data_IF_601801867994
#
_entry.id   IF_601801867994
#
_cell.length_a   1.000
_cell.length_b   1.000
_cell.length_c   1.000
_cell.angle_alpha   90.00
_cell.angle_beta   90.00
_cell.angle_gamma   90.00
#
_symmetry.space_group_name_H-M   'P 1'
#
loop_
_entity.id
_entity.type
_entity.pdbx_description
1 polymer ?
#
# COMPACT_ATOMS: atom_id res chain seq x y z
N UNK A 1 21.82 -16.62 -8.06
CA UNK A 1 21.18 -17.21 -6.81
C UNK A 1 20.31 -18.24 -7.85
N UNK A 2 20.27 -19.24 -6.53
CA UNK A 2 19.05 -20.28 -7.12
C UNK A 2 17.44 -19.70 -7.13
N UNK A 3 16.85 -20.17 -8.04
CA UNK A 3 15.57 -19.62 -8.54
C UNK A 3 14.67 -19.01 -7.23
N UNK A 4 14.75 -20.57 -6.59
CA UNK A 4 14.24 -19.86 -5.33
C UNK A 4 14.04 -19.64 -4.13
N UNK A 5 15.32 -18.45 -4.33
CA UNK A 5 15.70 -17.31 -3.47
C UNK A 5 15.18 -15.91 -4.48
N UNK A 6 14.47 -16.02 -5.48
CA UNK A 6 14.01 -15.23 -6.32
C UNK A 6 12.67 -14.73 -6.28
N UNK A 7 12.73 -13.25 -5.14
CA UNK A 7 11.17 -12.69 -4.71
C UNK A 7 10.77 -11.82 -6.35
N UNK A 8 9.43 -11.56 -6.47
CA UNK A 8 9.02 -10.38 -7.23
C UNK A 8 8.35 -9.78 -6.23
N UNK A 9 8.51 -8.17 -6.58
CA UNK A 9 7.76 -6.95 -5.91
C UNK A 9 7.72 -5.72 -6.96
N UNK A 10 6.97 -5.28 -6.92
CA UNK A 10 6.89 -3.92 -7.55
C UNK A 10 6.98 -2.76 -7.26
N UNK A 11 7.27 -1.74 -7.42
CA UNK A 11 7.65 -0.97 -7.36
C UNK A 11 7.46 0.24 -6.80
N UNK A 12 6.30 -0.53 -5.57
CA UNK A 12 5.55 0.13 -4.71
C UNK A 12 5.74 -0.45 -3.37
N UNK A 13 6.79 -1.42 -3.60
CA UNK A 13 7.48 -1.90 -2.24
C UNK A 13 7.99 -0.90 -0.94
N UNK A 14 8.66 -0.10 -1.27
CA UNK A 14 9.53 0.60 -0.92
C UNK A 14 8.58 2.06 0.29
N UNK A 15 7.44 1.66 -0.35
CA UNK A 15 6.17 2.43 0.28
C UNK A 15 5.84 1.49 1.26
N UNK A 16 5.87 0.35 1.77
CA UNK A 16 5.68 -0.68 2.82
C UNK A 16 6.35 -0.59 4.44
N UNK A 17 6.41 0.17 4.90
CA UNK A 17 6.78 0.56 6.45
C UNK A 17 6.39 -0.92 7.44
N UNK A 18 5.43 -1.31 7.50
CA UNK A 18 4.53 -2.62 8.61
C UNK A 18 3.93 -3.32 7.99
N UNK A 19 4.05 -4.36 8.57
CA UNK A 19 2.97 -5.52 8.39
C UNK A 19 1.58 -5.37 8.85
N UNK A 20 0.50 -5.22 8.70
CA UNK A 20 -0.69 -5.20 8.95
C UNK A 20 -2.00 -6.37 8.39
N UNK A 21 -2.74 -5.83 9.66
CA UNK A 21 -3.99 -6.62 8.99
C UNK A 21 -4.28 -6.14 7.38
N UNK A 22 -5.04 -6.86 6.63
CA UNK A 22 -5.54 -6.39 5.24
C UNK A 22 -6.37 -5.89 5.25
N UNK A 23 -7.52 -5.80 6.20
CA UNK A 23 -8.55 -5.21 6.60
C UNK A 23 -8.19 -3.53 7.10
N UNK A 24 -6.98 -3.49 7.93
CA UNK A 24 -6.44 -1.99 8.42
C UNK A 24 -6.14 -1.08 7.48
N UNK A 25 -5.33 -1.72 6.63
CA UNK A 25 -4.76 -1.40 5.51
C UNK A 25 -5.87 -0.64 4.43
N UNK A 26 -6.53 -1.45 4.20
CA UNK A 26 -7.83 -1.42 3.39
C UNK A 26 -8.33 0.15 3.44
N UNK A 27 -8.84 0.19 5.64
CA UNK A 27 -9.24 1.80 6.04
C UNK A 27 -8.82 2.23 5.52
N UNK A 28 -7.38 2.22 6.07
CA UNK A 28 -6.48 3.44 5.89
C UNK A 28 -6.61 4.38 4.40
N UNK A 29 -6.12 3.22 3.40
CA UNK A 29 -6.77 3.63 2.10
C UNK A 29 -7.49 4.44 1.74
N UNK A 30 -9.06 3.68 1.92
CA UNK A 30 -9.86 4.29 2.04
C UNK A 30 -10.01 6.16 2.75
N UNK A 31 -9.68 6.32 4.13
CA UNK A 31 -9.71 7.44 4.54
C UNK A 31 -8.94 9.12 3.83
N UNK A 32 -7.49 7.95 3.64
CA UNK A 32 -6.69 8.97 3.19
C UNK A 32 -7.38 9.53 1.46
N UNK A 33 -7.69 8.08 0.35
CA UNK A 33 -8.28 8.79 -0.48
C UNK A 33 -9.72 10.12 -0.55
N UNK A 34 -10.30 9.56 -0.11
CA UNK A 34 -11.22 10.60 1.23
C UNK A 34 -11.04 11.80 1.24
N UNK A 35 -9.92 12.07 2.14
CA UNK A 35 -9.16 13.03 2.41
C UNK A 35 -8.57 13.90 1.46
N UNK A 36 -8.10 12.88 0.33
CA UNK A 36 -7.73 13.74 -0.97
C UNK A 36 -8.99 14.20 -1.78
N UNK A 37 -9.96 13.27 -2.28
CA UNK A 37 -10.54 13.89 -2.49
C UNK A 37 -11.89 15.52 -2.19
N UNK A 38 -11.74 15.34 -1.26
CA UNK A 38 -11.82 16.69 -0.08
C UNK A 38 -11.39 17.58 -0.52
N UNK A 39 -9.97 17.63 -0.48
CA UNK A 39 -8.44 18.95 -0.95
C UNK A 39 -9.14 19.01 -2.51
N UNK A 40 -9.36 18.31 -3.24
CA UNK A 40 -9.44 18.47 -4.36
C UNK A 40 -10.53 18.74 -4.84
N UNK A 41 -11.72 19.01 -4.06
CA UNK A 41 -13.26 19.38 -4.56
C UNK A 41 -13.50 18.83 -5.65
N UNK A 42 -13.48 17.35 -5.97
CA UNK A 42 -13.83 16.62 -6.82
C UNK A 42 -15.23 16.32 -5.98
#
# INVERSE_FOLDING_TARGET
KAWKDIWGSGQGINAVKAVLPAGELVTRLRTEYDAARERLKL
#
